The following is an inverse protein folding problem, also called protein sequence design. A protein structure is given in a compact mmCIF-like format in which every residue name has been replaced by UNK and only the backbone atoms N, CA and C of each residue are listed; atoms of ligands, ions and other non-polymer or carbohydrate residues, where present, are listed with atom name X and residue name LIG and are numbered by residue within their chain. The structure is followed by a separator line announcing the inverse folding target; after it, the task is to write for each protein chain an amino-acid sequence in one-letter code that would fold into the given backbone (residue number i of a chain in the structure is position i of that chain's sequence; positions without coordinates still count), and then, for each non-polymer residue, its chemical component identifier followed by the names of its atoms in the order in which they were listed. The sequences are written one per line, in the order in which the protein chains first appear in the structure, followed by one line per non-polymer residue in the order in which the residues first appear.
data_IF_599114474490
#
_entry.id   IF_599114474490
#
_cell.length_a   1.000
_cell.length_b   1.000
_cell.length_c   1.000
_cell.angle_alpha   90.00
_cell.angle_beta   90.00
_cell.angle_gamma   90.00
#
_symmetry.space_group_name_H-M   'P 1'
#
loop_
_entity.id
_entity.type
_entity.pdbx_description
1 polymer ?
#
# COMPACT_ATOMS: atom_id res chain seq x y z
N UNK A 1 5.21 1.86 -5.16
CA UNK A 1 4.81 1.92 -4.28
C UNK A 1 5.01 0.98 -3.39
N UNK A 2 4.99 1.46 -2.00
CA UNK A 2 5.49 0.59 -0.68
C UNK A 2 4.34 -0.91 -1.12
N UNK A 3 5.00 -2.08 -1.44
CA UNK A 3 4.20 -3.74 -1.86
C UNK A 3 3.67 -3.87 -0.37
N UNK A 4 4.42 -3.45 1.22
CA UNK A 4 3.71 -3.81 2.24
C UNK A 4 3.43 -2.33 2.95
N UNK A 5 2.48 -2.63 4.04
CA UNK A 5 1.76 -1.92 4.64
C UNK A 5 2.60 -2.15 6.47
N UNK A 6 2.59 -0.85 7.11
CA UNK A 6 3.04 -1.48 8.40
C UNK A 6 1.78 -1.95 9.43
N UNK A 7 1.85 -2.51 10.09
CA UNK A 7 0.76 -3.01 11.40
C UNK A 7 -0.35 -1.56 11.73
N UNK A 8 -0.02 -0.51 12.22
CA UNK A 8 -0.38 0.92 12.24
C UNK A 8 -0.96 1.35 11.01
N UNK A 9 -0.35 1.10 9.98
CA UNK A 9 -0.89 1.76 8.81
C UNK A 9 -2.43 1.30 8.11
N UNK A 10 -1.94 -0.50 8.32
CA UNK A 10 -3.59 -1.55 7.76
C UNK A 10 -4.31 -1.59 8.77
N UNK A 11 -4.05 -1.26 10.55
CA UNK A 11 -5.15 -1.07 10.82
C UNK A 11 -5.91 0.32 10.65
N UNK A 12 -5.36 1.39 10.52
CA UNK A 12 -5.60 2.48 10.39
C UNK A 12 -6.75 2.50 8.66
N UNK A 13 -6.48 2.16 7.90
CA UNK A 13 -6.85 1.47 6.67
C UNK A 13 -8.31 0.94 7.00
N UNK A 14 -8.44 -0.32 7.72
CA UNK A 14 -9.21 -1.13 8.81
C UNK A 14 -10.44 0.31 8.62
N UNK A 15 -10.08 0.73 9.66
CA UNK A 15 -10.80 1.82 10.77
C UNK A 15 -11.91 2.31 9.83
N UNK A 16 -11.25 2.79 8.47
CA UNK A 16 -11.79 4.05 7.74
C UNK A 16 -12.51 2.82 6.35
N UNK A 17 -12.43 1.96 6.30
CA UNK A 17 -13.37 1.63 5.43
C UNK A 17 -14.86 1.86 5.73
N UNK A 18 -15.56 2.07 4.41
CA UNK A 18 -17.29 2.31 4.42
C UNK A 18 -17.62 0.85 4.42
N UNK A 19 -17.12 -0.14 4.53
CA UNK A 19 -18.11 -1.42 4.73
C UNK A 19 -17.20 -2.23 5.64
N UNK A 20 -16.92 -2.36 6.85
CA UNK A 20 -16.73 -3.87 7.64
C UNK A 20 -16.31 -4.80 6.81
N UNK A 21 -15.06 -5.08 6.90
CA UNK A 21 -14.78 -6.83 6.70
C UNK A 21 -14.80 -7.67 7.41
N UNK A 22 -15.52 -8.76 6.79
CA UNK A 22 -15.25 -10.03 7.93
C UNK A 22 -14.23 -10.28 8.87
N UNK A 23 -14.24 -10.56 10.22
CA UNK A 23 -12.77 -10.95 10.83
C UNK A 23 -12.36 -11.92 10.08
N UNK A 24 -12.64 -13.01 9.56
CA UNK A 24 -11.82 -13.64 8.67
C UNK A 24 -10.98 -13.44 7.38
N UNK A 25 -11.62 -12.41 6.91
CA UNK A 25 -10.78 -11.45 5.67
C UNK A 25 -9.84 -11.02 5.96
N UNK A 26 -10.26 -9.86 7.36
CA UNK A 26 -9.12 -9.08 7.64
C UNK A 26 -7.76 -10.01 7.63
N UNK A 27 -7.89 -10.90 8.95
CA UNK A 27 -6.49 -11.66 8.82
C UNK A 27 -5.67 -12.20 7.20
N UNK A 28 -6.72 -12.65 5.85
CA UNK A 28 -6.60 -12.78 4.83
C UNK A 28 -5.78 -11.84 4.63
N UNK A 29 -6.36 -10.71 4.10
CA UNK A 29 -5.88 -9.30 3.68
C UNK A 29 -4.52 -8.56 4.87
N UNK A 30 -4.20 -8.63 5.86
CA UNK A 30 -3.42 -8.63 6.95
C UNK A 30 -2.61 -9.71 6.58
N UNK A 31 -2.21 -10.73 6.33
CA UNK A 31 -1.07 -11.70 5.99
C UNK A 31 -0.55 -11.36 4.93
N UNK A 32 -1.08 -10.87 3.74
CA UNK A 32 -1.22 -10.18 2.37
C UNK A 32 -0.22 -8.91 2.70
N UNK A 33 -0.99 -8.11 2.88
CA UNK A 33 -0.31 -6.52 3.17
C UNK A 33 0.30 -6.52 4.27
N UNK A 34 0.71 -6.54 5.57
CA UNK A 34 1.52 -6.68 6.46
C UNK A 34 2.61 -7.64 6.16
N UNK A 35 2.84 -9.45 6.49
CA UNK A 35 3.06 -10.20 6.47
C UNK A 35 3.72 -10.58 5.45
N UNK A 36 3.42 -9.90 4.42
CA UNK A 36 3.80 -10.22 2.60
C UNK A 36 3.89 -11.42 2.29
N UNK A 37 3.10 -12.04 2.77
CA UNK A 37 2.29 -13.31 1.93
C UNK A 37 1.48 -13.40 0.93
N UNK A 38 1.74 -13.84 0.08
CA UNK A 38 1.54 -14.60 -1.76
C UNK A 38 -0.41 -14.94 -2.05
N UNK A 39 -0.43 -14.06 -2.95
CA UNK A 39 -2.52 -14.48 -2.80
C UNK A 39 -2.54 -15.43 -3.36
N UNK A 40 -1.77 -16.15 -3.78
CA UNK A 40 -1.66 -17.69 -4.32
C UNK A 40 -1.44 -18.53 -3.14
N UNK A 41 -1.03 -18.58 -2.21
CA UNK A 41 -1.14 -19.22 -0.78
C UNK A 41 -2.46 -19.26 -0.09
N UNK A 42 -3.06 -17.70 -0.08
CA UNK A 42 -3.85 -17.77 0.28
C UNK A 42 -5.41 -18.36 -0.63
N UNK A 43 -5.01 -18.47 -1.47
CA UNK A 43 -6.00 -19.29 -2.69
C UNK A 43 -6.49 -20.56 -2.05
N UNK A 44 -4.95 -21.38 -1.87
CA UNK A 44 -5.28 -22.44 -1.18
C UNK A 44 -5.64 -22.78 0.17
N UNK A 45 -4.99 -22.18 0.81
CA UNK A 45 -5.20 -22.38 2.29
C UNK A 45 -7.13 -21.58 2.54
N UNK A 46 -7.47 -20.90 1.89
CA UNK A 46 -8.59 -20.71 2.23
C UNK A 46 -9.90 -20.93 1.52
N UNK A 47 -9.43 -22.04 0.32
CA UNK A 47 -10.48 -22.16 -0.79
C UNK A 47 -11.28 -20.92 -1.58
N UNK A 48 -10.42 -19.85 -1.32
CA UNK A 48 -11.44 -18.13 -1.71
C UNK A 48 -10.84 -18.07 -3.23
N UNK A 49 -11.70 -17.77 -3.82
CA UNK A 49 -11.22 -17.12 -5.56
C UNK A 49 -9.77 -16.26 -5.56
N UNK A 50 -9.29 -16.44 -6.41
CA UNK A 50 -7.95 -15.14 -6.64
C UNK A 50 -8.64 -14.01 -6.42
N UNK A 51 -10.13 -13.58 -7.11
CA UNK A 51 -10.55 -12.89 -7.46
C UNK A 51 -11.02 -12.15 -6.01
N UNK A 52 -11.45 -12.68 -5.11
CA UNK A 52 -12.32 -11.93 -3.96
C UNK A 52 -11.00 -11.75 -3.27
N UNK A 53 -9.98 -12.37 -3.43
CA UNK A 53 -8.94 -12.08 -2.57
C UNK A 53 -8.11 -10.74 -3.10
N UNK A 54 -8.07 -10.74 -4.34
CA UNK A 54 -7.40 -9.46 -4.98
C UNK A 54 -8.20 -8.04 -4.69
N UNK A 55 -9.95 -8.30 -4.52
CA UNK A 55 -10.61 -7.71 -4.28
C UNK A 55 -10.58 -6.78 -2.80
N UNK A 56 -10.77 -7.80 -2.06
CA UNK A 56 -10.55 -7.57 -0.61
C UNK A 56 -9.07 -6.99 -0.23
N UNK A 57 -7.90 -7.02 -0.99
CA UNK A 57 -6.68 -6.46 -0.99
C UNK A 57 -6.62 -5.11 -1.56
N UNK A 58 -7.52 -5.16 -2.61
CA UNK A 58 -7.20 -3.47 -3.45
C UNK A 58 -8.51 -2.73 -2.48
N UNK A 59 -9.62 -3.06 -1.78
CA UNK A 59 -9.95 -1.90 -0.87
C UNK A 59 -9.60 -1.52 0.22
N UNK A 60 -8.74 -2.39 0.82
CA UNK A 60 -7.86 -1.75 1.81
C UNK A 60 -6.73 -1.22 1.44
N UNK A 61 -5.97 -1.25 0.23
CA UNK A 61 -5.26 -0.14 -0.47
C UNK A 61 -5.71 1.47 -1.04
N UNK A 62 -6.83 1.21 -1.03
CA UNK A 62 -7.52 2.71 -1.53
C UNK A 62 -8.07 3.13 -0.04
N UNK A 63 -8.36 2.38 0.13
CA UNK A 63 -8.88 2.75 2.13
C UNK A 63 -7.40 3.29 2.84
N UNK A 64 -6.25 2.57 2.44
CA UNK A 64 -4.88 3.68 2.74
C UNK A 64 -4.55 4.55 2.13
N UNK A 65 -4.89 4.78 0.80
CA UNK A 65 -4.41 5.50 -0.24
C UNK A 65 -5.32 6.80 0.10
N UNK A 66 -6.47 6.73 0.62
CA UNK A 66 -7.30 7.67 0.94
C UNK A 66 -7.44 8.40 2.42
N UNK A 67 -7.09 7.79 3.58
CA UNK A 67 -7.22 8.34 4.66
C UNK A 67 -5.71 8.26 5.68
N UNK A 68 -4.87 7.49 4.61
CA UNK A 68 -3.51 6.84 5.26
C UNK A 68 -2.95 8.00 5.31
N UNK A 69 -1.76 7.97 6.44
CA UNK A 69 -0.74 9.43 6.22
C UNK A 69 0.00 9.57 5.04
N UNK A 70 0.34 10.60 4.84
CA UNK A 70 0.93 10.33 3.27
C UNK A 70 2.46 10.27 3.87
N UNK A 71 3.11 9.66 2.60
CA UNK A 71 4.62 9.24 2.71
C UNK A 71 5.30 10.09 3.72
N UNK A 72 6.38 9.85 4.14
CA UNK A 72 7.57 10.78 4.48
C UNK A 72 7.87 12.18 3.71
N UNK A 73 7.69 13.30 4.24
CA UNK A 73 8.09 14.45 3.25
C UNK A 73 6.84 14.87 2.32
N UNK A 74 5.64 14.23 2.39
CA UNK A 74 4.45 14.46 1.62
C UNK A 74 3.16 15.18 2.68
N UNK A 75 2.83 16.27 2.08
CA UNK A 75 1.66 17.02 2.59
C UNK A 75 0.57 16.36 1.85
N UNK A 76 -0.83 16.31 2.64
CA UNK A 76 -2.06 15.82 1.82
C UNK A 76 -2.84 17.37 1.99
N UNK A 77 -3.41 18.13 0.94
CA UNK A 77 -4.05 19.20 1.67
C UNK A 77 -5.49 19.12 0.43
N UNK A 78 -6.67 20.06 1.07
CA UNK A 78 -7.71 19.63 -0.15
C UNK A 78 -8.00 20.88 -0.54
N UNK A 79 -8.27 21.23 -1.92
CA UNK A 79 -8.17 22.27 -2.44
C UNK A 79 -9.52 22.84 -3.31
N UNK A 80 -10.14 24.19 -3.09
CA UNK A 80 -10.92 23.81 -4.34
C UNK A 80 -10.63 25.09 -5.53
N UNK A 81 -11.02 24.46 -6.59
CA UNK A 81 -10.19 25.06 -7.83
C UNK A 81 -11.03 24.63 -9.19
N UNK A 82 -10.79 25.70 -10.19
CA UNK A 82 -11.52 25.37 -11.56
C UNK A 82 -11.44 23.93 -11.59
N UNK A 83 -12.72 23.29 -12.39
CA UNK A 83 -12.54 21.97 -13.21
C UNK A 83 -11.35 21.61 -14.18
N UNK A 84 -11.15 22.87 -15.35
CA UNK A 84 -9.88 22.87 -15.94
C UNK A 84 -8.59 22.86 -15.88
N UNK A 85 -8.64 22.96 -14.33
CA UNK A 85 -7.13 22.69 -13.64
C UNK A 85 -6.75 21.26 -12.97
N UNK A 86 -8.20 20.35 -12.53
CA UNK A 86 -8.39 18.89 -12.67
C UNK A 86 -6.67 18.50 -13.26
N UNK A 87 -6.76 17.90 -14.65
CA UNK A 87 -6.42 16.87 -15.06
C UNK A 87 -4.71 17.41 -14.91
N UNK A 88 -4.16 18.54 -15.10
CA UNK A 88 -3.19 19.38 -14.54
C UNK A 88 -2.31 18.83 -13.49
N UNK A 89 -3.50 18.94 -12.15
CA UNK A 89 -2.99 18.22 -11.00
C UNK A 89 -2.82 16.75 -10.26
N UNK A 90 -3.48 16.39 -11.36
CA UNK A 90 -3.65 14.72 -11.45
C UNK A 90 -1.74 14.19 -11.89
N UNK A 91 -1.78 14.96 -13.42
CA UNK A 91 -0.40 14.33 -13.74
C UNK A 91 0.63 14.76 -13.06
N UNK A 92 0.63 16.09 -12.35
CA UNK A 92 1.21 16.52 -11.20
C UNK A 92 1.59 15.26 -10.00
N UNK A 93 0.60 14.83 -9.50
CA UNK A 93 0.71 14.03 -8.46
C UNK A 93 1.43 12.74 -8.80
N UNK A 94 0.70 12.60 -10.27
CA UNK A 94 1.50 10.92 -10.90
C UNK A 94 2.81 10.98 -11.26
N UNK A 95 3.52 12.26 -11.89
CA UNK A 95 4.74 12.26 -11.61
C UNK A 95 5.62 12.22 -10.26
N UNK A 96 4.88 12.91 -9.75
CA UNK A 96 5.91 12.92 -8.12
C UNK A 96 5.78 11.76 -7.47
N UNK A 97 4.97 10.52 -7.70
CA UNK A 97 4.43 9.32 -7.45
C UNK A 97 5.51 8.43 -8.13
N UNK A 98 5.54 8.38 -9.46
CA UNK A 98 6.72 8.38 -10.05
C UNK A 98 8.00 8.01 -9.75
N UNK A 99 8.31 9.10 -9.53
CA UNK A 99 10.08 9.49 -9.21
C UNK A 99 10.05 9.21 -7.49
N UNK A 100 9.22 9.51 -6.55
CA UNK A 100 9.24 9.00 -5.00
C UNK A 100 9.67 7.36 -5.35
N UNK A 101 8.96 6.66 -6.07
CA UNK A 101 8.96 5.21 -6.18
C UNK A 101 10.34 4.59 -7.18
N UNK A 102 10.79 5.75 -7.85
CA UNK A 102 12.28 5.40 -8.69
C UNK A 102 13.33 5.63 -7.66
N UNK A 103 13.22 6.60 -6.95
CA UNK A 103 14.11 6.97 -5.58
C UNK A 103 13.85 6.24 -4.67
N UNK A 104 13.10 5.22 -3.97
CA UNK A 104 12.57 4.15 -3.25
C UNK A 104 13.12 2.92 -3.27
N UNK A 105 13.39 2.78 -4.91
CA UNK A 105 13.96 1.47 -5.48
C UNK A 105 15.19 1.28 -5.38
N UNK A 106 16.02 2.38 -5.83
CA UNK A 106 17.56 2.87 -5.19
C UNK A 106 17.84 2.61 -4.12
N UNK A 107 16.57 3.02 -2.89
CA UNK A 107 17.68 2.73 -1.61
C UNK A 107 17.70 1.49 -1.14
N UNK A 108 16.57 0.58 -1.83
CA UNK A 108 16.52 -1.14 -0.82
C UNK A 108 17.76 -1.57 -1.67
N UNK A 109 18.61 -1.48 -3.26
CA UNK A 109 19.73 -2.26 -3.64
C UNK A 109 20.85 -1.63 -2.78
N UNK A 110 20.89 -0.44 -1.95
CA UNK A 110 22.25 -0.51 -1.39
C UNK A 110 21.93 -0.75 0.22
N UNK A 111 20.91 -1.37 0.45
CA UNK A 111 20.98 -2.12 2.01
C UNK A 111 21.40 -3.59 1.93
N UNK A 112 21.44 -3.97 1.06
CA UNK A 112 21.13 -5.66 0.65
C UNK A 112 23.34 -6.11 1.08
N UNK A 113 23.83 -5.08 0.26
CA UNK A 113 25.30 -5.25 -0.17
C UNK A 113 26.67 -5.39 1.25
N UNK A 114 25.84 -4.53 2.41
CA UNK A 114 26.33 -4.39 3.92
C UNK A 114 26.34 -5.50 4.73
N UNK A 115 26.11 -6.83 4.50
CA UNK A 115 25.33 -7.41 5.39
C UNK A 115 26.34 -8.55 5.06
N UNK A 116 27.09 -8.91 4.43
CA UNK A 116 28.34 -10.41 4.08
C UNK A 116 29.70 -9.53 4.44
N UNK A 117 29.98 -9.21 5.34
CA UNK A 117 31.14 -8.95 5.84
C UNK A 117 31.26 -8.52 7.24
N UNK A 118 31.55 -9.18 8.43
CA UNK A 118 32.18 -9.56 9.41
C UNK A 118 31.77 -11.14 10.14
N UNK A 119 32.45 -11.66 9.59
CA UNK A 119 32.71 -13.19 10.76
C UNK A 119 34.60 -13.37 10.41
N UNK A 120 35.30 -13.19 11.37
CA UNK A 120 36.46 -13.50 11.57
C UNK A 120 36.63 -13.01 13.28
#
# INVERSE_FOLDING_TARGET
MKKRLTQAEFEHAISNLSRALKPANVEIVKAILVDGRKQNDMVIETGLSRTAIAAMTKKVREAHKLHGKPPAGWERIELCIPSSMVPMLRAMEDEARKQANAKGEMNEYHNSDESEGRGR
#
